data_IF_184270343185
#
_entry.id   IF_184270343185
#
_cell.length_a   1.000
_cell.length_b   1.000
_cell.length_c   1.000
_cell.angle_alpha   90.00
_cell.angle_beta   90.00
_cell.angle_gamma   90.00
#
_symmetry.space_group_name_H-M   'P 1'
#
loop_
_entity.id
_entity.type
_entity.pdbx_description
1 polymer ?
#
# COMPACT_ATOMS: atom_id res chain seq x y z
N UNK A 1 -43.98 17.70 -13.89
CA UNK A 1 -43.47 15.93 -12.87
C UNK A 1 -42.36 16.27 -13.33
N UNK A 2 -41.70 16.44 -11.89
CA UNK A 2 -39.95 16.46 -11.60
C UNK A 2 -40.11 14.96 -11.08
N UNK A 3 -38.68 14.50 -12.14
CA UNK A 3 -38.66 12.89 -11.13
C UNK A 3 -37.64 13.44 -10.14
N UNK A 4 -37.82 12.39 -8.86
CA UNK A 4 -36.90 12.88 -7.98
C UNK A 4 -35.83 12.32 -8.45
N UNK A 5 -34.47 13.19 -8.34
CA UNK A 5 -33.03 12.58 -8.36
C UNK A 5 -33.05 11.95 -7.14
N UNK A 6 -33.24 10.41 -7.66
CA UNK A 6 -32.56 9.59 -6.45
C UNK A 6 -31.15 9.93 -6.54
N UNK A 7 -30.76 10.65 -5.14
CA UNK A 7 -29.27 10.96 -4.55
C UNK A 7 -28.46 9.30 -4.73
N UNK A 8 -27.54 9.11 -5.60
CA UNK A 8 -26.52 7.98 -5.33
C UNK A 8 -26.35 8.24 -4.14
N UNK A 9 -26.93 6.89 -3.54
CA UNK A 9 -26.44 6.44 -2.37
C UNK A 9 -24.77 6.42 -2.46
N UNK A 10 -24.37 6.51 -2.05
CA UNK A 10 -22.92 6.46 -1.53
C UNK A 10 -22.03 4.93 -1.87
N UNK A 11 -21.13 4.65 -2.60
CA UNK A 11 -20.55 2.93 -2.68
C UNK A 11 -20.17 3.20 -1.23
N UNK A 12 -21.71 2.24 -0.64
CA UNK A 12 -22.13 1.03 0.72
C UNK A 12 -20.86 0.75 0.91
N UNK A 13 -20.22 -0.17 0.46
CA UNK A 13 -18.84 -0.68 0.73
C UNK A 13 -18.13 -0.16 1.39
N UNK A 14 -17.53 1.29 0.46
CA UNK A 14 -16.60 1.95 0.64
C UNK A 14 -17.07 3.26 2.09
N UNK A 15 -17.84 3.50 1.99
CA UNK A 15 -18.71 4.26 3.47
C UNK A 15 -18.09 3.25 4.63
N UNK A 16 -18.81 1.92 4.49
CA UNK A 16 -18.43 1.06 5.69
C UNK A 16 -17.06 1.19 6.28
N UNK A 17 -16.20 0.74 5.28
CA UNK A 17 -14.98 -0.04 4.77
C UNK A 17 -14.13 1.77 5.47
N UNK A 18 -14.36 3.01 5.10
CA UNK A 18 -13.23 3.98 5.74
C UNK A 18 -14.06 4.16 7.41
N UNK A 19 -15.36 3.54 7.42
CA UNK A 19 -15.42 3.72 8.69
C UNK A 19 -15.04 2.55 9.81
N UNK A 20 -14.12 1.62 9.10
CA UNK A 20 -13.58 0.51 9.69
C UNK A 20 -14.85 -0.44 10.62
N UNK A 21 -16.27 -0.47 9.59
CA UNK A 21 -17.19 -1.45 9.71
C UNK A 21 -17.08 -2.47 9.15
N UNK A 22 -15.57 -2.84 8.65
CA UNK A 22 -15.48 -4.00 8.03
C UNK A 22 -16.19 -5.44 7.66
N UNK A 23 -16.97 -5.77 8.62
CA UNK A 23 -18.56 -6.87 8.87
C UNK A 23 -19.61 -6.55 7.72
N UNK A 24 -19.97 -4.81 8.21
CA UNK A 24 -20.96 -4.65 7.52
C UNK A 24 -20.35 -4.19 5.74
N UNK A 25 -19.51 -3.89 5.54
CA UNK A 25 -18.80 -3.97 4.02
C UNK A 25 -18.85 -5.38 3.30
N UNK A 26 -18.44 -6.88 4.16
CA UNK A 26 -18.27 -7.96 3.91
C UNK A 26 -19.95 -8.74 3.44
N UNK A 27 -20.97 -8.22 4.10
CA UNK A 27 -22.13 -8.17 4.15
C UNK A 27 -22.82 -7.73 1.78
N UNK A 28 -21.91 -6.70 2.12
CA UNK A 28 -22.28 -6.16 0.44
C UNK A 28 -21.28 -6.97 -0.21
N UNK A 29 -20.26 -7.38 0.16
CA UNK A 29 -19.51 -8.07 -0.92
C UNK A 29 -20.45 -9.49 -1.19
N UNK A 30 -20.83 -9.71 -0.11
CA UNK A 30 -21.89 -11.19 0.15
C UNK A 30 -23.13 -11.00 -0.92
N UNK A 31 -23.29 -10.00 -1.16
CA UNK A 31 -24.48 -9.79 -2.23
C UNK A 31 -23.98 -9.57 -3.16
N UNK A 32 -23.08 -8.83 -4.19
CA UNK A 32 -22.57 -8.62 -5.18
C UNK A 32 -21.52 -9.79 -5.62
N UNK A 33 -20.91 -10.90 -4.91
CA UNK A 33 -20.98 -12.06 -5.15
C UNK A 33 -22.30 -13.20 -5.77
N UNK A 34 -22.98 -12.96 -4.94
CA UNK A 34 -24.35 -13.61 -5.47
C UNK A 34 -24.95 -12.72 -6.26
N UNK A 35 -25.03 -11.78 -6.59
CA UNK A 35 -25.41 -11.20 -7.54
C UNK A 35 -24.48 -11.11 -9.23
N UNK A 36 -23.32 -11.66 -9.05
CA UNK A 36 -22.53 -11.76 -9.86
C UNK A 36 -22.28 -13.40 -10.51
N UNK A 37 -22.94 -14.06 -9.60
CA UNK A 37 -22.83 -15.65 -10.14
C UNK A 37 -23.08 -15.93 -10.88
N UNK A 38 -22.23 -17.09 -12.01
CA UNK A 38 -22.58 -17.32 -13.43
C UNK A 38 -22.57 -16.42 -14.46
N UNK A 39 -22.54 -14.87 -14.48
CA UNK A 39 -21.92 -13.89 -14.86
C UNK A 39 -20.90 -13.84 -15.11
N UNK A 40 -19.83 -13.70 -16.54
CA UNK A 40 -19.14 -14.03 -17.06
C UNK A 40 -18.33 -12.41 -16.94
N UNK A 41 -16.82 -12.19 -16.74
CA UNK A 41 -16.31 -10.62 -16.71
C UNK A 41 -15.25 -10.76 -17.34
N UNK A 42 -14.77 -12.02 -18.66
CA UNK A 42 -13.78 -11.56 -19.14
C UNK A 42 -13.43 -10.91 -20.21
N UNK A 43 -14.56 -10.21 -20.42
CA UNK A 43 -14.77 -8.77 -21.81
C UNK A 43 -14.59 -7.67 -20.85
N UNK A 44 -14.35 -7.48 -19.35
CA UNK A 44 -14.11 -6.08 -18.78
C UNK A 44 -12.48 -6.48 -19.08
N UNK A 45 -11.73 -4.93 -18.64
CA UNK A 45 -10.47 -4.73 -18.43
C UNK A 45 -10.00 -5.72 -17.03
N UNK A 46 -9.02 -6.02 -16.88
CA UNK A 46 -8.53 -7.36 -15.80
C UNK A 46 -8.84 -7.27 -14.54
N UNK A 47 -8.33 -5.52 -14.06
CA UNK A 47 -8.87 -4.81 -12.99
C UNK A 47 -10.04 -4.94 -12.18
N UNK A 48 -11.42 -4.96 -13.63
CA UNK A 48 -12.79 -4.94 -13.19
C UNK A 48 -12.82 -6.58 -13.66
N UNK A 49 -12.38 -7.32 -13.49
CA UNK A 49 -12.44 -8.33 -13.47
C UNK A 49 -12.68 -9.35 -11.95
N UNK A 50 -14.01 -9.53 -11.97
CA UNK A 50 -14.26 -10.35 -10.33
C UNK A 50 -13.51 -12.01 -10.53
N UNK A 51 -12.87 -12.70 -9.76
CA UNK A 51 -12.08 -13.72 -10.14
C UNK A 51 -13.25 -14.74 -9.07
N UNK A 52 -12.61 -14.33 -7.86
CA UNK A 52 -13.22 -15.52 -7.33
C UNK A 52 -14.69 -15.41 -7.39
N UNK A 53 -15.42 -16.67 -6.88
CA UNK A 53 -16.60 -17.08 -7.26
C UNK A 53 -17.61 -17.80 -6.21
N UNK A 54 -16.67 -17.86 -4.75
CA UNK A 54 -17.01 -18.01 -3.64
C UNK A 54 -16.57 -19.74 -3.64
N UNK A 55 -15.97 -19.92 -4.06
CA UNK A 55 -15.64 -21.52 -4.21
C UNK A 55 -14.59 -22.34 -2.94
N UNK A 56 -14.87 -22.51 -2.04
CA UNK A 56 -13.99 -22.86 -0.86
C UNK A 56 -12.57 -23.37 -1.15
N UNK A 57 -11.55 -22.51 -0.33
CA UNK A 57 -10.23 -22.64 -0.48
C UNK A 57 -9.54 -24.09 0.10
N UNK A 58 -10.46 -24.66 1.04
CA UNK A 58 -9.80 -25.96 1.84
C UNK A 58 -9.51 -27.17 1.22
N UNK A 59 -8.14 -27.65 1.37
CA UNK A 59 -7.43 -28.81 0.67
C UNK A 59 -7.31 -28.55 -0.90
N UNK A 60 -7.55 -27.13 -1.68
CA UNK A 60 -7.29 -27.01 -2.90
C UNK A 60 -5.95 -26.17 -3.31
N UNK A 61 -5.59 -26.03 -4.58
CA UNK A 61 -4.50 -25.36 -5.09
C UNK A 61 -4.90 -23.99 -5.59
N UNK A 62 -4.48 -23.04 -4.91
CA UNK A 62 -5.11 -21.63 -4.69
C UNK A 62 -4.22 -20.81 -5.35
N UNK A 63 -4.54 -20.26 -6.40
CA UNK A 63 -3.86 -18.82 -7.39
C UNK A 63 -3.94 -18.24 -6.67
N UNK A 64 -3.04 -17.14 -6.45
CA UNK A 64 -3.62 -16.15 -5.87
C UNK A 64 -2.86 -14.94 -6.92
N UNK A 65 -3.81 -14.14 -7.32
CA UNK A 65 -3.31 -13.10 -8.39
C UNK A 65 -3.34 -11.72 -8.02
N UNK A 66 -2.92 -10.60 -8.84
CA UNK A 66 -3.10 -9.53 -8.44
C UNK A 66 -3.43 -8.32 -9.77
N UNK A 67 -4.60 -7.90 -10.37
CA UNK A 67 -4.28 -7.16 -11.26
C UNK A 67 -4.76 -5.73 -11.30
N UNK A 68 -4.60 -5.09 -9.75
CA UNK A 68 -4.52 -3.74 -9.58
C UNK A 68 -2.75 -3.43 -9.36
N UNK A 69 -2.81 -1.89 -8.18
CA UNK A 69 -1.19 -1.81 -8.36
C UNK A 69 0.07 -2.60 -7.72
N UNK A 70 1.09 -2.41 -7.81
CA UNK A 70 1.83 -2.51 -6.65
C UNK A 70 1.80 -2.74 -5.39
N UNK A 71 1.61 -1.59 -4.78
CA UNK A 71 0.98 -1.37 -3.72
C UNK A 71 -0.21 -2.73 -3.00
N UNK A 72 -1.22 -2.63 -3.62
CA UNK A 72 -2.51 -3.97 -3.63
C UNK A 72 -1.59 -5.50 -3.21
N UNK A 73 -0.57 -5.63 -4.17
CA UNK A 73 -0.25 -7.18 -4.06
C UNK A 73 0.23 -7.10 -2.32
N UNK A 74 1.86 -5.72 -2.06
CA UNK A 74 2.44 -6.10 -1.69
C UNK A 74 1.36 -5.70 0.14
N UNK A 75 0.51 -4.82 0.47
CA UNK A 75 -0.74 -5.26 1.05
C UNK A 75 -0.90 -6.43 1.47
N UNK A 76 -1.39 -6.96 0.39
CA UNK A 76 -3.09 -8.08 0.50
C UNK A 76 -2.33 -9.43 0.69
N UNK A 77 -0.91 -9.52 0.21
CA UNK A 77 -0.27 -10.45 0.07
C UNK A 77 0.09 -11.51 1.78
N UNK A 78 0.29 -10.78 2.98
CA UNK A 78 0.01 -10.41 4.54
C UNK A 78 -0.73 -11.88 4.53
N UNK A 79 -1.97 -12.31 4.11
CA UNK A 79 -2.88 -13.16 3.97
C UNK A 79 -2.25 -14.84 3.82
N UNK A 80 -1.29 -14.81 2.60
CA UNK A 80 -0.52 -16.25 2.61
C UNK A 80 -0.27 -16.90 3.51
N UNK A 81 0.13 -16.58 4.32
CA UNK A 81 0.50 -17.63 5.68
C UNK A 81 -1.18 -18.30 6.23
N UNK A 82 -2.50 -17.09 6.40
CA UNK A 82 -3.30 -17.50 7.04
C UNK A 82 -4.24 -18.68 5.42
N UNK A 83 -3.92 -18.28 4.51
CA UNK A 83 -3.77 -19.67 3.36
C UNK A 83 -3.70 -20.78 3.31
N UNK A 84 -1.72 -20.90 3.71
CA UNK A 84 -1.22 -21.73 3.51
C UNK A 84 -1.63 -22.75 4.68
N UNK A 85 -2.58 -22.23 5.95
CA UNK A 85 -3.09 -23.18 6.73
C UNK A 85 -3.93 -24.22 6.23
N UNK A 86 -4.78 -23.55 5.61
CA UNK A 86 -6.20 -23.98 4.43
C UNK A 86 -6.51 -24.93 3.41
N UNK A 87 -5.30 -24.33 2.28
CA UNK A 87 -5.17 -24.64 0.97
C UNK A 87 -3.93 -26.18 0.99
N UNK A 88 -4.46 -26.94 -0.09
CA UNK A 88 -3.61 -27.53 -0.28
C UNK A 88 -2.07 -26.97 -0.48
N UNK A 89 -2.28 -25.75 -1.45
CA UNK A 89 -0.88 -25.65 -2.33
C UNK A 89 -1.41 -23.93 -2.25
N UNK A 90 -0.53 -23.09 -2.03
CA UNK A 90 -0.77 -21.03 -2.37
C UNK A 90 0.10 -20.83 -3.79
N UNK A 91 -0.15 -20.83 -4.53
CA UNK A 91 0.65 -20.29 -5.69
C UNK A 91 0.29 -18.77 -6.05
N UNK A 92 1.39 -18.26 -6.28
CA UNK A 92 1.31 -16.50 -6.21
C UNK A 92 1.58 -15.87 -7.77
N UNK A 93 0.71 -15.62 -8.74
CA UNK A 93 0.83 -15.00 -9.65
C UNK A 93 1.14 -13.39 -9.66
N UNK A 94 2.10 -12.87 -9.73
CA UNK A 94 2.75 -11.71 -9.69
C UNK A 94 3.40 -10.82 -10.49
N UNK A 95 2.96 -9.56 -10.32
CA UNK A 95 3.93 -8.47 -11.15
C UNK A 95 5.52 -8.72 -11.32
N UNK A 96 6.07 -8.80 -12.25
CA UNK A 96 7.91 -9.78 -12.55
C UNK A 96 8.37 -8.95 -11.34
N UNK A 97 8.22 -7.10 -11.25
CA UNK A 97 9.21 -6.45 -10.21
C UNK A 97 9.05 -6.91 -9.00
N UNK A 98 8.31 -7.65 -8.58
CA UNK A 98 7.96 -7.95 -7.01
C UNK A 98 8.25 -9.68 -6.80
N UNK A 99 8.62 -10.26 -7.95
CA UNK A 99 9.03 -11.77 -7.63
C UNK A 99 10.46 -11.63 -6.91
N UNK A 100 11.34 -11.03 -6.90
CA UNK A 100 12.44 -10.81 -5.60
C UNK A 100 12.48 -10.53 -4.48
N UNK A 101 11.56 -9.63 -4.09
CA UNK A 101 10.36 -9.45 -2.77
C UNK A 101 9.60 -10.48 -2.03
N UNK A 102 9.00 -11.24 -2.85
CA UNK A 102 7.83 -12.07 -2.61
C UNK A 102 8.47 -13.32 -2.46
N UNK A 103 9.77 -14.25 -2.80
CA UNK A 103 10.46 -14.90 -2.53
C UNK A 103 10.86 -15.03 -0.82
N UNK A 104 10.42 -13.57 -0.12
CA UNK A 104 10.77 -14.04 1.31
C UNK A 104 9.68 -13.94 1.90
N UNK A 105 8.41 -14.02 1.39
CA UNK A 105 6.80 -14.05 1.86
C UNK A 105 6.85 -15.17 2.86
N UNK A 106 6.57 -15.60 3.70
CA UNK A 106 6.01 -17.21 3.95
C UNK A 106 4.40 -16.93 3.99
N UNK A 107 4.37 -18.38 3.87
CA UNK A 107 2.95 -19.03 3.01
C UNK A 107 2.53 -19.36 1.64
N UNK A 108 3.63 -18.66 0.73
CA UNK A 108 3.93 -18.97 -0.43
C UNK A 108 4.65 -20.27 -1.29
N UNK A 109 3.52 -21.12 -1.64
CA UNK A 109 4.71 -22.23 -2.39
C UNK A 109 5.28 -22.19 -3.45
N UNK A 110 4.69 -21.45 -4.12
CA UNK A 110 4.88 -21.32 -5.67
C UNK A 110 4.59 -20.33 -6.42
N UNK A 111 5.66 -19.20 -6.58
CA UNK A 111 5.87 -17.83 -7.26
C UNK A 111 5.77 -17.95 -9.07
N UNK A 112 5.30 -17.10 -9.40
CA UNK A 112 5.21 -17.10 -11.00
C UNK A 112 4.78 -15.34 -12.00
N UNK A 113 5.82 -15.43 -12.61
CA UNK A 113 5.73 -13.89 -13.24
C UNK A 113 4.46 -13.75 -13.76
N UNK A 114 3.67 -12.34 -13.74
CA UNK A 114 2.36 -12.22 -14.09
C UNK A 114 2.48 -11.92 -15.56
N UNK A 115 1.47 -12.66 -16.23
CA UNK A 115 1.63 -12.08 -18.15
C UNK A 115 0.22 -11.55 -18.57
N UNK A 116 0.44 -11.41 -19.42
CA UNK A 116 -0.92 -11.42 -20.45
C UNK A 116 -1.48 -12.54 -21.48
N UNK A 117 -1.32 -13.54 -20.39
CA UNK A 117 -1.56 -14.88 -20.83
C UNK A 117 -2.73 -15.58 -19.93
N UNK A 118 -2.69 -17.12 -20.01
CA UNK A 118 -2.93 -17.81 -18.82
C UNK A 118 -1.73 -18.03 -17.86
N UNK A 119 -2.50 -18.18 -16.22
CA UNK A 119 -1.18 -19.12 -16.18
C UNK A 119 -0.83 -20.38 -16.02
N UNK A 120 0.87 -20.38 -16.63
CA UNK A 120 0.85 -21.49 -16.62
C UNK A 120 1.48 -22.58 -15.82
N UNK A 121 0.31 -23.25 -15.01
CA UNK A 121 0.26 -23.79 -14.21
C UNK A 121 -1.35 -24.32 -13.76
N UNK A 122 -1.74 -25.31 -13.19
CA UNK A 122 -2.69 -26.27 -13.04
C UNK A 122 -2.68 -25.12 -11.77
N UNK A 123 -4.33 -25.14 -11.13
CA UNK A 123 -4.94 -24.60 -9.87
C UNK A 123 -6.42 -25.49 -9.86
N UNK A 124 -7.15 -25.33 -9.02
CA UNK A 124 -8.45 -25.65 -8.45
C UNK A 124 -9.28 -24.55 -8.34
N UNK A 125 -8.71 -23.21 -7.55
CA UNK A 125 -9.62 -21.91 -7.50
C UNK A 125 -8.55 -20.96 -7.58
N UNK A 126 -9.05 -19.75 -8.00
CA UNK A 126 -8.33 -18.20 -8.18
C UNK A 126 -8.90 -17.78 -7.27
N UNK A 127 -7.83 -16.45 -6.68
CA UNK A 127 -8.48 -15.45 -6.15
C UNK A 127 -7.80 -13.96 -6.53
N UNK A 128 -8.42 -12.93 -6.16
CA UNK A 128 -7.62 -11.72 -6.64
C UNK A 128 -7.45 -11.55 -5.33
N UNK A 129 -6.24 -10.93 -4.94
CA UNK A 129 -5.31 -10.32 -3.67
C UNK A 129 -6.18 -10.03 -2.82
N UNK A 130 -6.55 -8.66 -3.57
CA UNK A 130 -7.74 -7.95 -2.50
C UNK A 130 -9.10 -8.46 -2.29
N UNK A 131 -9.40 -9.65 -2.53
CA UNK A 131 -10.28 -10.70 -1.96
C UNK A 131 -10.16 -11.32 -0.97
N UNK A 132 -8.86 -11.66 -0.57
CA UNK A 132 -8.31 -12.29 0.89
C UNK A 132 -9.09 -11.31 2.03
N UNK A 133 -9.11 -10.10 2.47
CA UNK A 133 -9.50 -9.74 3.43
C UNK A 133 -11.11 -10.18 3.26
N UNK A 134 -11.74 -9.88 2.44
CA UNK A 134 -13.10 -10.35 2.73
C UNK A 134 -13.29 -12.15 2.80
N UNK A 135 -12.48 -13.11 1.96
CA UNK A 135 -12.78 -14.24 2.24
C UNK A 135 -12.13 -14.79 3.61
N UNK A 136 -11.78 -13.80 4.17
CA UNK A 136 -10.90 -14.18 5.70
C UNK A 136 -11.87 -13.58 6.44
N UNK A 137 -12.91 -12.61 6.31
CA UNK A 137 -14.02 -11.93 6.75
C UNK A 137 -12.83 -11.30 7.65
N UNK A 138 -12.04 -10.40 7.65
CA UNK A 138 -11.30 -9.73 8.08
C UNK A 138 -11.99 -8.51 8.69
N UNK A 139 -11.71 -8.28 10.34
CA UNK A 139 -12.12 -7.19 10.80
C UNK A 139 -10.88 -6.35 11.37
N UNK A 140 -10.82 -5.10 12.22
CA UNK A 140 -9.76 -4.23 12.47
C UNK A 140 -9.17 -5.57 13.28
N UNK A 141 -9.69 -6.14 14.56
CA UNK A 141 -9.27 -6.85 14.90
C UNK A 141 -8.26 -8.17 14.96
N UNK A 142 -8.65 -8.77 13.33
CA UNK A 142 -8.18 -10.04 12.92
C UNK A 142 -7.47 -9.20 11.58
N UNK A 143 -6.92 -8.22 11.47
CA UNK A 143 -5.59 -7.76 10.31
C UNK A 143 -4.70 -8.43 10.70
N UNK A 144 -4.07 -9.35 10.00
CA UNK A 144 -2.63 -10.12 9.98
C UNK A 144 -1.60 -9.29 9.84
N UNK A 145 -1.34 -8.38 11.24
CA UNK A 145 -0.42 -7.44 11.98
C UNK A 145 1.17 -8.05 12.24
N UNK A 146 1.09 -9.17 11.85
CA UNK A 146 2.31 -9.98 12.33
C UNK A 146 3.75 -9.37 11.08
N UNK A 147 4.60 -8.22 11.42
CA UNK A 147 5.42 -7.35 10.71
C UNK A 147 7.10 -7.29 11.41
N UNK A 148 8.11 -7.87 10.48
CA UNK A 148 7.94 -7.66 8.87
C UNK A 148 6.85 -8.78 8.33
N UNK A 149 6.66 -8.66 7.66
CA UNK A 149 6.01 -10.12 6.40
C UNK A 149 6.89 -10.13 5.29
N UNK A 150 7.85 -8.82 4.96
CA UNK A 150 8.48 -9.33 3.99
C UNK A 150 9.94 -8.59 4.17
N UNK A 151 11.32 -9.13 3.80
CA UNK A 151 12.43 -9.34 4.49
C UNK A 151 13.29 -8.91 3.06
N UNK A 152 14.09 -8.07 3.29
CA UNK A 152 15.34 -7.75 2.61
C UNK A 152 16.74 -7.44 3.35
N UNK A 153 17.64 -7.28 2.87
CA UNK A 153 19.05 -7.11 3.41
C UNK A 153 19.08 -5.22 3.58
N UNK A 154 19.09 -4.76 4.47
CA UNK A 154 19.08 -3.03 3.83
C UNK A 154 19.97 -2.75 3.25
N UNK A 155 20.26 -1.57 2.31
CA UNK A 155 21.34 -1.20 1.80
C UNK A 155 22.04 -0.02 2.81
N UNK A 156 23.28 -0.11 3.12
CA UNK A 156 23.85 1.12 4.01
C UNK A 156 24.03 2.13 3.13
N UNK A 157 23.33 2.96 4.11
CA UNK A 157 23.00 4.95 3.61
C UNK A 157 24.01 5.22 4.21
N UNK A 158 24.83 6.11 3.65
CA UNK A 158 26.01 7.26 3.96
C UNK A 158 25.64 8.30 5.38
N UNK A 159 25.21 7.57 6.39
CA UNK A 159 25.25 8.67 7.26
C UNK A 159 26.53 9.66 7.61
N UNK A 160 26.28 10.75 7.49
CA UNK A 160 26.89 11.26 8.28
C UNK A 160 27.10 11.72 9.36
N UNK A 161 27.34 11.54 10.82
CA UNK A 161 27.81 11.85 11.59
C UNK A 161 26.29 11.91 12.83
N UNK A 162 25.91 10.85 12.06
CA UNK A 162 23.91 10.76 13.60
C UNK A 162 22.98 11.45 12.78
N UNK A 163 22.67 11.92 11.55
CA UNK A 163 22.24 12.48 10.97
C UNK A 163 20.72 10.97 10.54
N UNK A 164 19.15 11.62 11.00
CA UNK A 164 18.43 11.10 10.57
C UNK A 164 18.13 10.73 9.36
N UNK A 165 18.07 9.35 8.34
CA UNK A 165 18.02 8.86 7.29
C UNK A 165 16.91 8.93 7.08
N UNK A 166 16.20 9.65 6.33
CA UNK A 166 14.58 9.76 5.52
C UNK A 166 14.29 9.99 4.59
N UNK A 167 13.67 8.64 3.91
CA UNK A 167 13.20 9.04 2.49
C UNK A 167 12.15 9.76 2.14
N UNK A 168 12.15 10.29 1.15
CA UNK A 168 10.90 10.97 0.67
C UNK A 168 10.29 10.71 -0.47
N UNK A 169 9.10 10.86 -0.70
CA UNK A 169 7.91 10.67 -2.37
C UNK A 169 6.57 11.73 -2.02
N UNK A 170 6.37 12.25 -2.92
CA UNK A 170 5.80 13.38 -2.96
C UNK A 170 4.70 13.29 -3.98
N UNK A 171 5.04 12.47 -5.24
CA UNK A 171 3.67 11.98 -6.12
C UNK A 171 3.36 10.75 -6.04
N UNK A 172 2.06 10.56 -6.39
CA UNK A 172 1.43 9.38 -6.68
C UNK A 172 1.13 9.09 -7.91
N UNK A 173 0.80 8.14 -8.38
CA UNK A 173 0.79 7.57 -9.72
C UNK A 173 -0.72 8.03 -10.46
N UNK A 174 -1.00 8.04 -11.51
CA UNK A 174 -2.08 8.88 -12.14
C UNK A 174 -3.83 8.33 -11.84
N UNK A 175 -3.70 7.30 -10.72
CA UNK A 175 -5.11 7.17 -10.41
C UNK A 175 -5.78 8.25 -9.88
N UNK A 176 -5.23 9.10 -8.78
CA UNK A 176 -5.48 9.95 -8.11
C UNK A 176 -4.71 10.86 -8.12
N UNK A 177 -4.72 12.18 -8.81
CA UNK A 177 -3.48 13.17 -8.68
C UNK A 177 -3.99 14.42 -7.54
N UNK A 178 -4.94 14.07 -6.52
CA UNK A 178 -4.95 14.82 -5.42
C UNK A 178 -4.13 14.60 -4.52
N UNK A 179 -3.73 13.01 -4.27
CA UNK A 179 -2.68 12.44 -3.61
C UNK A 179 -1.38 13.25 -3.72
N UNK A 180 -1.30 13.42 -4.99
CA UNK A 180 -0.11 14.39 -5.03
C UNK A 180 0.32 15.83 -4.19
N UNK A 181 1.55 16.30 -3.51
CA UNK A 181 1.95 17.35 -3.41
C UNK A 181 2.13 18.22 -4.19
N UNK A 182 2.34 19.27 -4.51
CA UNK A 182 3.35 20.58 -5.34
C UNK A 182 4.88 20.55 -4.44
N UNK A 183 6.07 20.18 -5.55
CA UNK A 183 7.07 20.32 -4.40
C UNK A 183 7.19 21.38 -4.13
N UNK A 184 7.04 22.73 -4.47
CA UNK A 184 7.82 23.73 -3.93
C UNK A 184 7.25 24.06 -2.20
N UNK A 185 5.80 23.03 -1.89
CA UNK A 185 5.38 23.17 -0.62
C UNK A 185 6.37 22.70 0.85
N UNK A 186 7.32 21.36 -0.35
CA UNK A 186 8.16 20.90 0.66
C UNK A 186 9.82 21.45 0.87
N UNK A 187 9.81 22.15 0.35
CA UNK A 187 11.21 23.58 0.95
C UNK A 187 11.22 23.27 1.94
N UNK A 188 10.28 23.26 3.24
CA UNK A 188 10.80 23.42 4.39
C UNK A 188 11.16 22.45 5.01
N UNK A 189 11.12 21.12 4.22
CA UNK A 189 11.64 19.64 5.01
C UNK A 189 13.28 19.79 4.86
N UNK A 190 13.63 20.30 3.77
CA UNK A 190 15.57 20.46 3.25
C UNK A 190 16.11 21.03 4.77
N UNK A 191 15.71 22.28 5.00
CA UNK A 191 16.00 23.09 6.09
C UNK A 191 16.17 22.78 7.53
N UNK A 192 15.93 20.94 8.03
CA UNK A 192 15.75 20.47 8.98
C UNK A 192 17.39 19.79 9.73
N UNK A 193 18.20 20.66 10.12
CA UNK A 193 19.50 20.26 10.92
C UNK A 193 19.06 19.04 11.58
N UNK A 194 20.08 18.03 11.46
CA UNK A 194 20.02 16.63 11.56
C UNK A 194 19.82 15.68 11.09
N UNK A 195 18.90 15.96 9.69
CA UNK A 195 18.02 15.32 8.88
C UNK A 195 18.75 14.46 7.43
N UNK A 196 19.19 13.94 6.80
CA UNK A 196 19.51 13.77 5.49
C UNK A 196 18.44 13.13 4.86
N UNK A 197 18.00 14.22 4.38
CA UNK A 197 16.92 13.55 3.19
C UNK A 197 17.21 12.65 2.12
N UNK A 198 16.66 11.35 1.42
CA UNK A 198 16.64 10.88 0.24
C UNK A 198 15.68 10.88 -0.54
N UNK A 199 15.87 11.14 -1.46
CA UNK A 199 14.68 11.37 -2.57
C UNK A 199 14.64 9.86 -3.46
N UNK A 200 13.19 9.27 -2.97
CA UNK A 200 12.90 8.05 -3.40
C UNK A 200 12.02 8.58 -4.45
N UNK A 201 11.34 9.52 -4.87
CA UNK A 201 10.68 9.88 -6.13
C UNK A 201 10.93 9.12 -6.89
N UNK A 202 10.74 8.30 -7.55
CA UNK A 202 10.06 7.70 -9.10
C UNK A 202 9.80 8.95 -9.67
N UNK A 203 10.79 9.06 -11.08
CA UNK A 203 11.07 10.48 -11.91
C UNK A 203 10.79 11.64 -10.93
N UNK A 204 11.90 11.52 -10.40
CA UNK A 204 11.64 12.76 -9.52
C UNK A 204 12.11 14.43 -9.90
N UNK A 205 12.83 14.04 -11.53
CA UNK A 205 13.61 15.37 -12.15
C UNK A 205 11.69 15.84 -12.51
N UNK A 206 11.29 15.08 -13.32
CA UNK A 206 9.53 15.70 -13.77
C UNK A 206 8.51 15.75 -12.35
N UNK A 207 9.53 15.09 -11.79
CA UNK A 207 8.13 15.83 -10.31
C UNK A 207 8.27 17.01 -9.80
N UNK A 208 9.73 17.90 -10.15
CA UNK A 208 9.57 19.02 -9.99
C UNK A 208 10.84 18.87 -8.85
N UNK A 209 11.86 17.86 -8.53
CA UNK A 209 12.84 17.93 -7.80
C UNK A 209 13.72 19.04 -8.70
N UNK A 210 14.29 19.76 -6.93
CA UNK A 210 15.72 20.63 -7.67
C UNK A 210 16.95 20.15 -6.95
N UNK A 211 17.87 20.13 -7.59
CA UNK A 211 19.49 20.14 -6.80
C UNK A 211 19.32 21.24 -5.90
N UNK A 212 19.92 20.55 -4.27
CA UNK A 212 19.80 20.90 -3.00
C UNK A 212 18.77 20.35 -2.13
N UNK A 213 17.75 19.93 -2.85
CA UNK A 213 16.54 19.27 -1.96
C UNK A 213 16.82 17.56 -1.55
N UNK A 214 17.73 17.27 -0.71
CA UNK A 214 17.96 16.13 -0.68
C UNK A 214 18.72 15.53 -1.39
N UNK A 215 19.36 14.21 -1.26
CA UNK A 215 20.40 13.37 -1.71
C UNK A 215 19.43 12.26 -2.70
N UNK A 216 19.60 12.14 -4.36
CA UNK A 216 19.32 10.92 -4.63
C UNK A 216 19.95 9.71 -4.79
N UNK A 217 19.36 8.56 -4.01
CA UNK A 217 20.62 7.36 -4.05
C UNK A 217 20.85 6.92 -5.63
N UNK A 218 20.02 7.16 -6.54
CA UNK A 218 20.62 6.83 -7.61
C UNK A 218 19.09 5.94 -8.19
N UNK A 219 19.29 5.33 -8.93
CA UNK A 219 18.05 4.45 -10.16
C UNK A 219 18.36 3.28 -9.71
N UNK A 220 17.14 2.90 -9.36
CA UNK A 220 17.22 1.02 -8.92
C UNK A 220 15.73 0.44 -8.95
N UNK A 221 16.13 -1.10 -9.26
CA UNK A 221 15.22 -1.59 -9.12
C UNK A 221 14.02 -2.03 -8.00
N UNK A 222 12.84 -2.15 -8.32
CA UNK A 222 11.88 -2.52 -6.49
C UNK A 222 12.85 -3.11 -5.71
N UNK A 223 13.35 -4.26 -6.05
CA UNK A 223 14.23 -5.32 -4.71
C UNK A 223 14.86 -4.04 -4.39
N UNK A 224 16.06 -3.26 -4.86
CA UNK A 224 17.31 -2.26 -4.68
C UNK A 224 16.05 -1.32 -4.02
N UNK A 225 15.10 -0.94 -4.01
CA UNK A 225 14.35 0.05 -3.46
C UNK A 225 13.63 -0.28 -2.24
N UNK A 226 13.43 -1.61 -1.85
CA UNK A 226 13.38 -2.31 -0.90
C UNK A 226 14.21 -1.95 0.35
N UNK A 227 15.56 -2.56 -0.23
CA UNK A 227 16.94 -2.58 0.65
C UNK A 227 16.77 -0.90 1.21
N UNK A 228 16.64 -0.29 0.08
CA UNK A 228 17.52 1.68 0.32
C UNK A 228 15.76 1.92 1.46
N UNK A 229 15.07 1.33 1.07
CA UNK A 229 13.85 1.44 2.25
C UNK A 229 14.24 1.09 3.72
N UNK A 230 14.92 -0.63 3.91
CA UNK A 230 14.85 -0.64 4.59
C UNK A 230 15.72 -0.65 5.89
N UNK A 231 16.89 0.83 4.70
CA UNK A 231 18.20 0.92 5.66
C UNK A 231 17.53 2.65 5.75
N UNK A 232 16.53 2.97 5.81
CA UNK A 232 15.88 4.14 6.57
C UNK A 232 15.45 3.95 7.81
N UNK A 233 16.11 5.25 8.64
CA UNK A 233 15.01 5.67 9.95
C UNK A 233 13.49 5.86 9.74
N UNK A 234 12.91 6.46 8.66
CA UNK A 234 11.63 6.84 8.23
C UNK A 234 11.64 6.75 7.04
N UNK A 235 10.39 6.49 6.57
CA UNK A 235 9.97 6.96 5.28
C UNK A 235 8.96 8.08 5.19
N UNK A 236 8.81 9.14 4.61
CA UNK A 236 8.00 10.01 4.44
C UNK A 236 7.00 10.10 3.01
N UNK A 237 6.22 9.55 3.01
CA UNK A 237 5.66 9.06 1.68
C UNK A 237 3.85 9.72 1.84
N UNK A 238 4.03 10.31 0.55
CA UNK A 238 2.10 9.77 -0.07
C UNK A 238 1.48 8.60 0.03
N UNK A 239 -0.26 8.67 0.05
CA UNK A 239 -0.50 7.38 0.08
C UNK A 239 -0.57 6.66 -1.65
N UNK A 240 0.84 5.89 -1.70
CA UNK A 240 1.62 4.82 -2.90
C UNK A 240 2.15 3.45 -2.28
N UNK A 241 2.49 2.72 -3.70
CA UNK A 241 3.03 1.70 -3.29
C UNK A 241 4.47 1.81 -2.15
N UNK A 242 5.21 2.75 -2.09
CA UNK A 242 5.81 2.90 -1.10
C UNK A 242 5.65 2.50 0.53
N UNK A 243 4.66 3.23 0.21
CA UNK A 243 3.80 3.82 1.75
C UNK A 243 3.79 1.95 2.32
N UNK A 244 3.19 0.73 1.48
CA UNK A 244 2.86 -0.29 2.14
C UNK A 244 4.26 -1.31 1.72
N UNK A 245 5.34 -0.60 0.99
CA UNK A 245 6.55 -1.08 1.11
C UNK A 245 7.28 -1.34 2.41
N UNK A 246 7.42 -0.31 2.49
CA UNK A 246 7.87 0.18 4.12
C UNK A 246 7.30 -0.30 5.38
N UNK A 247 5.62 -0.35 5.19
CA UNK A 247 5.00 -1.11 6.05
C UNK A 247 5.44 -2.74 6.33
N UNK A 248 5.35 -3.17 5.15
CA UNK A 248 5.88 -4.85 5.04
C UNK A 248 6.99 -5.03 5.64
N UNK A 249 7.99 -4.23 5.03
CA UNK A 249 9.02 -3.89 5.91
C UNK A 249 9.81 -3.65 7.22
N UNK A 250 8.41 -3.49 8.25
CA UNK A 250 8.43 -2.84 9.44
C UNK A 250 9.83 -1.82 9.36
N UNK A 251 9.63 -1.09 8.66
CA UNK A 251 10.12 0.88 8.55
C UNK A 251 9.27 1.24 9.14
N UNK A 252 9.42 2.47 10.25
CA UNK A 252 9.09 3.75 10.61
C UNK A 252 8.27 4.51 9.01
N UNK A 253 6.94 4.40 9.05
CA UNK A 253 6.16 5.47 8.05
C UNK A 253 5.43 6.48 8.55
N UNK A 254 5.70 7.67 7.83
CA UNK A 254 5.01 9.11 7.73
C UNK A 254 3.87 9.07 6.56
N UNK A 255 2.59 8.52 6.73
CA UNK A 255 1.78 8.62 5.42
C UNK A 255 1.19 9.80 4.84
N UNK A 256 1.02 10.77 4.70
CA UNK A 256 0.64 12.03 3.69
C UNK A 256 -0.61 11.60 3.35
N UNK A 257 -1.96 12.47 3.55
CA UNK A 257 -2.90 11.82 3.13
C UNK A 257 -3.70 12.97 2.68
N UNK A 258 -4.48 13.51 1.73
CA UNK A 258 -5.57 13.81 1.20
C UNK A 258 -6.59 13.32 2.15
N UNK A 259 -7.80 14.71 1.78
CA UNK A 259 -8.92 14.52 2.94
C UNK A 259 -9.66 13.62 2.78
N UNK A 260 -9.81 13.09 1.41
CA UNK A 260 -10.75 11.68 0.55
C UNK A 260 -10.14 10.32 0.92
N UNK A 261 -8.42 10.28 1.42
CA UNK A 261 -8.25 9.00 1.09
C UNK A 261 -8.48 7.81 1.00
N UNK A 262 -7.83 6.89 0.60
CA UNK A 262 -8.27 5.31 0.27
C UNK A 262 -8.99 4.66 1.90
N UNK A 263 -9.86 4.10 1.25
CA UNK A 263 -10.41 2.96 2.84
C UNK A 263 -9.69 2.58 3.85
N UNK A 264 -8.45 2.05 3.12
CA UNK A 264 -7.36 1.30 3.98
C UNK A 264 -6.97 2.32 5.17
N UNK A 265 -6.94 3.28 4.52
CA UNK A 265 -6.64 4.52 6.58
C UNK A 265 -7.69 4.76 7.05
N UNK A 266 -8.78 4.37 6.78
CA UNK A 266 -9.82 5.01 7.68
C UNK A 266 -9.87 6.33 7.86
N UNK A 267 -11.21 6.63 8.68
CA UNK A 267 -11.44 8.02 9.06
C UNK A 267 -11.17 8.49 10.46
N UNK A 268 -11.03 9.93 10.61
CA UNK A 268 -10.55 10.28 11.51
C UNK A 268 -9.69 9.73 12.93
N UNK A 269 -8.21 9.44 12.24
CA UNK A 269 -7.30 8.78 12.61
C UNK A 269 -5.87 8.92 12.39
N UNK A 270 -5.01 8.95 12.97
CA UNK A 270 -3.35 9.07 13.13
C UNK A 270 -2.43 8.19 12.56
N UNK A 271 -3.29 6.96 13.22
CA UNK A 271 -2.43 5.68 13.04
C UNK A 271 -3.15 4.40 12.03
N UNK A 272 -1.95 3.33 11.61
CA UNK A 272 -2.49 2.30 10.58
C UNK A 272 -3.09 1.07 11.64
N UNK A 273 -4.18 0.53 11.45
CA UNK A 273 -4.33 -0.96 11.80
C UNK A 273 -3.56 -1.68 10.79
N UNK A 274 -3.14 -1.43 9.40
CA UNK A 274 -2.60 -2.50 8.58
C UNK A 274 -1.13 -2.38 8.78
N UNK A 275 -0.55 -1.17 9.27
CA UNK A 275 0.76 -0.94 9.63
C UNK A 275 0.73 -0.19 11.09
N UNK A 276 1.42 -0.95 12.14
CA UNK A 276 1.76 -0.30 13.72
C UNK A 276 2.59 0.90 13.29
N UNK A 277 3.88 0.23 12.17
CA UNK A 277 4.75 1.55 12.98
C UNK A 277 4.43 2.72 12.15
N UNK A 278 3.31 2.69 11.31
CA UNK A 278 3.07 3.58 10.24
C UNK A 278 1.99 5.15 11.40
N UNK A 279 2.37 6.09 10.94
CA UNK A 279 1.65 7.26 11.63
C UNK A 279 1.24 8.04 10.25
N UNK A 280 -0.17 8.55 10.26
CA UNK A 280 -0.88 8.97 9.41
C UNK A 280 -1.20 10.83 9.72
N UNK A 281 -1.08 11.50 8.44
CA UNK A 281 -0.89 12.46 8.37
C UNK A 281 -2.03 12.91 7.41
N UNK A 282 -2.93 13.20 7.62
CA UNK A 282 -4.36 13.79 7.05
C UNK A 282 -4.66 15.45 6.70
N UNK A 283 -4.84 15.77 5.61
CA UNK A 283 -5.42 17.09 5.18
C UNK A 283 -7.09 17.02 6.46
N UNK A 284 -6.99 17.97 6.56
CA UNK A 284 -7.98 18.46 7.51
C UNK A 284 -9.18 19.01 6.19
N UNK A 285 -8.65 20.23 5.27
CA UNK A 285 -9.43 20.64 4.22
C UNK A 285 -8.95 20.32 2.92
N UNK A 286 -9.69 19.77 2.29
CA UNK A 286 -9.44 18.97 0.71
C UNK A 286 -8.17 19.76 0.12
N UNK A 287 -7.43 19.85 -0.90
CA UNK A 287 -6.59 20.75 -1.35
C UNK A 287 -5.16 21.56 -0.18
N UNK A 288 -5.34 21.53 0.91
CA UNK A 288 -4.55 22.17 1.78
C UNK A 288 -3.31 21.36 2.26
N UNK A 289 -2.48 20.79 1.10
CA UNK A 289 -1.11 20.23 1.70
C UNK A 289 -0.33 21.54 2.82
N UNK A 290 -0.10 22.45 2.55
CA UNK A 290 0.65 23.54 3.32
C UNK A 290 0.71 23.01 4.69
N UNK A 291 -0.73 22.78 5.31
CA UNK A 291 -0.83 22.57 6.97
C UNK A 291 -0.51 21.15 7.35
N UNK A 292 -0.54 20.40 6.07
CA UNK A 292 -0.34 19.31 6.59
C UNK A 292 1.67 19.14 6.13
N UNK A 293 2.00 19.56 5.51
CA UNK A 293 3.51 20.03 5.37
C UNK A 293 4.11 20.32 6.54
N UNK A 294 3.72 21.68 7.49
CA UNK A 294 3.48 22.15 8.45
C UNK A 294 4.07 21.28 9.52
N UNK A 295 2.94 20.75 9.89
CA UNK A 295 2.72 19.45 11.01
C UNK A 295 4.03 18.63 10.57
N UNK A 296 4.34 18.36 9.81
CA UNK A 296 4.93 17.32 9.12
C UNK A 296 6.56 17.61 9.64
N UNK A 297 7.14 18.79 9.22
CA UNK A 297 8.07 19.81 9.48
C UNK A 297 8.34 19.92 10.77
N UNK A 298 6.93 20.35 11.62
CA UNK A 298 7.33 20.24 13.11
C UNK A 298 7.98 19.38 13.86
N UNK A 299 7.37 17.97 13.30
CA UNK A 299 7.19 16.34 14.25
C UNK A 299 8.73 15.87 13.63
N UNK A 300 9.25 16.15 12.39
CA UNK A 300 10.01 16.00 11.97
C UNK A 300 11.53 16.61 12.56
N UNK A 301 11.49 18.28 13.27
CA UNK A 301 12.09 18.87 13.89
C UNK A 301 12.75 17.92 15.44
N UNK A 302 11.55 17.89 15.83
CA UNK A 302 11.41 17.10 17.32
C UNK A 302 12.29 15.88 17.37
N UNK A 303 11.68 15.02 16.47
CA UNK A 303 12.31 13.42 16.05
C UNK A 303 13.74 13.56 15.96
N UNK A 304 14.41 14.72 14.99
CA UNK A 304 15.88 14.82 14.98
C UNK A 304 15.97 15.39 16.08
N UNK A 305 16.08 16.10 16.82
CA UNK A 305 16.06 16.38 18.34
C UNK A 305 16.60 15.12 19.11
N UNK A 306 15.68 14.81 19.54
CA UNK A 306 15.91 13.25 20.53
C UNK A 306 16.79 12.52 19.69
N UNK A 307 16.67 12.03 18.47
CA UNK A 307 18.38 11.32 17.85
C UNK A 307 20.13 11.98 18.81
N UNK A 308 19.61 13.51 18.99
CA UNK A 308 21.29 13.68 19.29
C UNK A 308 21.39 14.06 20.86
N UNK A 309 20.37 13.73 21.74
CA UNK A 309 20.33 14.42 22.99
C UNK A 309 20.13 12.50 23.46
#
# INVERSE_FOLDING_TARGET
MSHPVQEEIPDLWMHHMRRGAFEEAWKKSDADLKARAGKPCWHLPRHFQYIWNGTPLAGKRVLVRCYHGLGDTIQFIRYAPLLKATAAKVIVWAQPPLIPLLQTMPGIDELLPLHDGSPDIDYDVDVEVMELPHIFRTTLATIPVKIPYLHVAPRPLASNNGELAVGFVWQAGDWDERRSIPFGLLVPLAKITGVKLLILQANAASAGWEEGFGENPGEFNLFEYGRIVKGLDLLITVDSMPAHLAGALGVPVWTLLHAEADWRWLENRTDSPWYPAMRLFRQKNSGNWAEVIERVTNELKQLSKYQHG
#
